data_IF_640563839381
#
_entry.id   IF_640563839381
#
_cell.length_a   1.000
_cell.length_b   1.000
_cell.length_c   1.000
_cell.angle_alpha   90.00
_cell.angle_beta   90.00
_cell.angle_gamma   90.00
#
_symmetry.space_group_name_H-M   'P 1'
#
loop_
_entity.id
_entity.type
_entity.pdbx_description
1 polymer ?
#
# COMPACT_ATOMS: atom_id res chain seq x y z
N UNK A 1 -21.38 6.26 2.13
CA UNK A 1 -21.21 5.14 1.24
C UNK A 1 -21.70 3.70 0.89
N UNK A 2 -22.02 3.21 1.95
CA UNK A 2 -22.83 1.99 1.99
C UNK A 2 -24.11 2.18 1.26
N UNK A 3 -25.26 3.36 1.82
CA UNK A 3 -26.62 3.85 1.13
C UNK A 3 -26.16 3.61 -0.24
N UNK A 4 -25.15 4.38 -0.93
CA UNK A 4 -25.08 4.48 -2.00
C UNK A 4 -24.92 3.22 -2.85
N UNK A 5 -23.81 2.24 -2.35
CA UNK A 5 -23.54 1.06 -3.05
C UNK A 5 -24.77 0.53 -2.65
N UNK A 6 -25.52 0.20 -2.13
CA UNK A 6 -27.24 -0.38 -2.52
C UNK A 6 -27.95 -0.02 -3.57
N UNK A 7 -27.90 1.81 -3.46
CA UNK A 7 -28.81 2.30 -4.11
C UNK A 7 -28.20 1.68 -5.32
N UNK A 8 -26.67 1.72 -6.21
CA UNK A 8 -26.16 1.50 -7.38
C UNK A 8 -26.61 -0.06 -7.59
N UNK A 9 -26.22 -1.24 -6.75
CA UNK A 9 -26.47 -1.81 -6.71
C UNK A 9 -28.03 -2.51 -7.02
N UNK A 10 -29.16 -1.97 -6.57
CA UNK A 10 -30.69 -2.05 -7.23
C UNK A 10 -31.19 -1.41 -8.44
N UNK A 11 -30.25 0.14 -8.82
CA UNK A 11 -30.26 0.68 -9.95
C UNK A 11 -29.97 0.32 -11.10
N UNK A 12 -28.40 -0.33 -11.41
CA UNK A 12 -27.57 -0.46 -12.27
C UNK A 12 -28.38 -2.02 -12.89
N UNK A 13 -29.20 -2.24 -14.03
CA UNK A 13 -28.97 -3.09 -14.48
C UNK A 13 -28.23 -4.78 -15.36
N UNK A 14 -26.92 -3.61 -14.77
CA UNK A 14 -26.03 -4.86 -14.75
C UNK A 14 -25.57 -5.74 -14.01
N UNK A 15 -26.30 -5.29 -12.51
CA UNK A 15 -26.08 -6.30 -11.81
C UNK A 15 -27.82 -7.35 -11.36
N UNK A 16 -28.50 -7.16 -12.55
CA UNK A 16 -29.75 -7.81 -12.42
C UNK A 16 -29.23 -9.24 -12.70
N UNK A 17 -28.51 -9.85 -13.40
CA UNK A 17 -27.83 -11.04 -13.99
C UNK A 17 -27.25 -12.28 -12.68
N UNK A 18 -26.86 -11.52 -11.95
CA UNK A 18 -26.16 -11.74 -10.48
C UNK A 18 -26.74 -12.08 -9.27
N UNK A 19 -28.06 -11.58 -9.46
CA UNK A 19 -29.03 -12.60 -8.57
C UNK A 19 -28.67 -12.03 -6.85
N UNK A 20 -28.11 -10.68 -7.02
CA UNK A 20 -27.52 -10.95 -5.57
C UNK A 20 -28.59 -10.35 -4.39
N UNK A 21 -30.28 -10.31 -5.11
CA UNK A 21 -30.99 -10.43 -3.68
C UNK A 21 -32.17 -11.39 -3.95
N UNK A 22 -31.37 -12.93 -4.91
CA UNK A 22 -32.34 -13.51 -4.57
C UNK A 22 -31.85 -14.55 -2.98
N UNK A 23 -32.57 -15.69 -2.80
CA UNK A 23 -32.01 -16.57 -1.63
C UNK A 23 -30.54 -16.55 -1.71
N UNK A 24 -30.04 -15.91 -0.42
CA UNK A 24 -28.33 -16.28 -0.39
C UNK A 24 -28.51 -17.95 0.03
N UNK A 25 -27.42 -18.67 -0.51
CA UNK A 25 -27.05 -20.18 -0.63
C UNK A 25 -26.42 -19.77 1.02
N UNK A 26 -26.39 -21.28 1.67
CA UNK A 26 -25.26 -21.79 2.82
C UNK A 26 -24.22 -21.77 2.47
N UNK A 27 -23.51 -21.36 3.69
CA UNK A 27 -22.23 -20.89 3.65
C UNK A 27 -21.43 -22.16 2.83
N UNK A 28 -20.32 -22.05 2.07
CA UNK A 28 -20.15 -23.16 1.77
C UNK A 28 -18.71 -23.12 2.40
N UNK A 29 -18.52 -24.34 3.40
CA UNK A 29 -17.81 -24.16 3.94
C UNK A 29 -15.73 -24.43 3.25
N UNK A 30 -15.92 -25.40 2.08
CA UNK A 30 -14.17 -24.85 1.36
C UNK A 30 -14.55 -23.94 0.50
N UNK A 31 -14.81 -23.18 0.30
CA UNK A 31 -14.95 -21.70 -0.33
C UNK A 31 -14.28 -20.97 0.71
N UNK A 32 -15.22 -21.28 2.13
CA UNK A 32 -14.89 -20.31 3.32
C UNK A 32 -12.87 -20.74 3.86
N UNK A 33 -12.95 -21.81 3.64
CA UNK A 33 -11.49 -22.50 3.77
C UNK A 33 -10.28 -21.50 3.20
N UNK A 34 -10.97 -22.14 1.65
CA UNK A 34 -9.89 -21.30 0.97
C UNK A 34 -9.71 -19.84 1.27
N UNK A 35 -10.44 -18.94 1.21
CA UNK A 35 -10.56 -17.28 1.60
C UNK A 35 -9.73 -17.01 3.23
N UNK A 36 -10.02 -17.95 4.16
CA UNK A 36 -8.94 -17.90 5.37
C UNK A 36 -7.49 -18.64 5.07
N UNK A 37 -7.72 -19.40 4.24
CA UNK A 37 -5.94 -20.09 3.90
C UNK A 37 -5.31 -18.74 2.95
N UNK A 38 -5.57 -17.80 2.46
CA UNK A 38 -5.40 -16.34 2.05
C UNK A 38 -5.28 -15.23 3.23
N UNK A 39 -6.32 -15.41 3.30
CA UNK A 39 -6.79 -13.72 4.20
C UNK A 39 -5.87 -14.31 5.77
N UNK A 40 -5.79 -15.05 6.40
CA UNK A 40 -5.25 -15.03 7.66
C UNK A 40 -3.84 -14.77 7.52
N UNK A 41 -2.59 -15.80 6.70
CA UNK A 41 -1.20 -15.31 6.46
C UNK A 41 -1.18 -13.56 6.29
N UNK A 42 -1.83 -12.96 5.18
CA UNK A 42 -1.94 -11.66 4.78
C UNK A 42 -2.49 -10.78 5.76
N UNK A 43 -3.09 -11.00 6.69
CA UNK A 43 -3.52 -10.34 7.69
C UNK A 43 -2.92 -10.03 8.99
N UNK A 44 -2.26 -11.30 8.80
CA UNK A 44 -1.23 -11.45 10.32
C UNK A 44 0.03 -10.76 9.91
N UNK A 45 0.54 -10.57 8.20
CA UNK A 45 1.57 -10.12 8.02
C UNK A 45 1.21 -8.32 8.00
N UNK A 46 -0.10 -7.51 7.89
CA UNK A 46 -0.47 -6.29 8.02
C UNK A 46 -0.19 -6.36 9.28
N UNK A 47 -0.74 -7.10 10.36
CA UNK A 47 -0.87 -7.11 12.00
C UNK A 47 0.53 -6.65 12.42
N UNK A 48 1.61 -7.71 11.97
CA UNK A 48 3.26 -7.18 12.28
C UNK A 48 3.98 -6.03 11.64
N UNK A 49 3.70 -5.58 10.92
CA UNK A 49 3.92 -4.68 10.31
C UNK A 49 3.21 -3.29 10.81
N UNK A 50 2.34 -3.73 11.14
CA UNK A 50 1.53 -2.14 11.73
C UNK A 50 1.82 -2.37 13.38
N UNK A 51 1.95 -2.77 14.07
CA UNK A 51 2.67 -3.76 15.58
C UNK A 51 4.25 -2.89 15.45
N UNK A 52 5.01 -3.31 14.42
CA UNK A 52 6.36 -2.61 14.45
C UNK A 52 6.54 -1.32 14.27
N UNK A 53 5.45 -0.67 13.82
CA UNK A 53 5.59 0.64 13.07
C UNK A 53 5.03 1.45 14.18
N UNK A 54 4.21 1.04 15.43
CA UNK A 54 3.65 1.47 16.70
C UNK A 54 4.74 1.52 17.57
N UNK A 55 5.59 0.40 17.94
CA UNK A 55 6.29 -0.19 18.85
C UNK A 55 7.78 0.79 18.06
N UNK A 56 8.13 1.15 17.02
CA UNK A 56 9.29 1.77 16.86
C UNK A 56 9.13 3.46 17.44
N UNK A 57 7.53 4.12 16.85
CA UNK A 57 7.25 5.33 17.36
C UNK A 57 7.11 5.58 18.55
N UNK A 58 6.76 4.20 19.34
CA UNK A 58 6.98 4.25 21.23
C UNK A 58 8.12 4.25 21.45
N UNK A 59 9.26 3.75 20.81
CA UNK A 59 10.84 3.58 21.19
C UNK A 59 11.52 4.84 20.97
N UNK A 60 10.75 6.07 19.93
CA UNK A 60 11.42 6.90 19.34
C UNK A 60 11.09 8.42 20.22
N UNK A 61 9.41 7.63 20.44
CA UNK A 61 9.13 9.08 21.67
C UNK A 61 9.84 9.25 22.87
N UNK A 62 10.47 7.99 23.16
CA UNK A 62 11.42 8.29 24.65
C UNK A 62 12.54 9.26 24.64
N UNK A 63 13.19 8.96 22.85
CA UNK A 63 14.30 9.89 22.74
C UNK A 63 14.00 11.35 22.66
N UNK A 64 13.00 11.63 23.17
CA UNK A 64 12.39 13.47 23.15
C UNK A 64 11.65 13.57 22.43
N UNK A 65 11.25 14.96 22.31
CA UNK A 65 10.11 15.74 21.32
C UNK A 65 10.75 15.59 19.89
N UNK A 66 12.03 15.82 19.60
CA UNK A 66 12.53 16.47 18.51
C UNK A 66 12.77 15.45 17.73
N UNK A 67 12.97 14.00 18.48
CA UNK A 67 12.87 12.68 17.18
C UNK A 67 11.85 12.41 17.01
N UNK A 68 10.52 12.87 18.36
CA UNK A 68 9.20 12.19 17.75
C UNK A 68 8.65 12.74 16.48
N UNK A 69 8.96 14.01 16.70
CA UNK A 69 8.51 15.14 15.53
C UNK A 69 9.36 14.82 14.61
N UNK A 70 10.21 14.21 14.39
CA UNK A 70 11.47 14.10 13.10
C UNK A 70 10.63 12.91 12.64
N UNK A 71 10.21 11.68 13.51
CA UNK A 71 10.13 10.88 12.98
C UNK A 71 8.28 10.62 12.40
N UNK A 72 7.72 11.73 13.23
CA UNK A 72 6.42 11.71 13.10
C UNK A 72 6.26 12.61 11.02
N UNK A 73 7.28 13.35 10.83
CA UNK A 73 7.13 14.22 9.42
C UNK A 73 7.71 12.98 8.49
N UNK A 74 8.57 12.12 8.86
CA UNK A 74 8.88 11.51 7.59
C UNK A 74 8.35 9.77 7.59
N UNK A 75 7.73 9.70 8.52
CA UNK A 75 6.52 8.57 8.86
C UNK A 75 5.45 9.37 7.78
N UNK A 76 4.86 10.50 7.70
CA UNK A 76 3.66 10.80 7.07
C UNK A 76 4.43 10.90 5.57
N UNK A 77 5.31 11.76 5.15
CA UNK A 77 6.30 11.16 3.82
C UNK A 77 5.91 10.21 3.45
N UNK A 78 6.50 8.81 4.41
CA UNK A 78 6.78 7.82 3.43
C UNK A 78 5.19 6.86 3.46
N UNK A 79 4.60 7.53 4.08
CA UNK A 79 3.12 7.33 4.04
C UNK A 79 2.51 7.79 2.79
N UNK A 80 2.56 8.91 2.28
CA UNK A 80 1.93 9.22 1.04
C UNK A 80 2.55 8.89 0.10
N UNK A 81 3.78 8.49 -0.01
CA UNK A 81 4.82 8.35 -1.05
C UNK A 81 4.47 6.93 -1.30
N UNK A 82 4.04 6.18 0.06
CA UNK A 82 3.99 4.19 -0.08
C UNK A 82 2.33 4.39 -1.04
N UNK A 83 1.29 5.12 -0.96
CA UNK A 83 0.26 5.30 -1.30
C UNK A 83 -0.13 4.96 -3.08
N UNK A 84 1.42 5.41 -3.82
CA UNK A 84 1.76 5.40 -5.34
C UNK A 84 2.02 4.15 -5.75
N UNK A 85 2.98 3.19 -5.11
CA UNK A 85 3.34 1.96 -5.28
C UNK A 85 2.25 1.01 -4.93
N UNK A 86 1.57 1.25 -3.96
CA UNK A 86 0.89 0.68 -3.13
C UNK A 86 -0.77 0.32 -4.84
N UNK A 87 -1.31 1.55 -4.94
CA UNK A 87 -2.37 1.78 -5.88
C UNK A 87 -2.30 1.24 -6.90
N UNK A 88 -0.88 0.97 -7.46
CA UNK A 88 -0.52 0.26 -8.55
C UNK A 88 -0.03 -0.82 -8.59
N UNK A 89 0.22 -1.63 -7.45
CA UNK A 89 0.11 -2.96 -7.40
C UNK A 89 -1.30 -3.83 -6.85
N UNK A 90 -1.38 -2.58 -6.39
CA UNK A 90 -3.53 -3.38 -6.17
C UNK A 90 -4.36 -3.79 -7.80
N UNK A 91 -3.86 -2.45 -8.80
CA UNK A 91 -4.31 -2.48 -10.18
C UNK A 91 -3.92 -3.74 -10.70
N UNK A 92 -2.60 -4.02 -10.42
CA UNK A 92 -1.92 -5.18 -11.50
C UNK A 92 -2.57 -6.28 -10.80
N UNK A 93 -2.58 -6.86 -9.62
CA UNK A 93 -2.89 -7.63 -9.05
C UNK A 93 -3.98 -7.94 -9.34
N UNK A 94 -5.38 -7.32 -9.59
CA UNK A 94 -6.50 -7.31 -10.13
C UNK A 94 -6.85 -7.42 -11.85
N UNK A 95 -5.76 -6.80 -12.51
CA UNK A 95 -5.25 -7.48 -13.77
C UNK A 95 -5.09 -8.91 -14.14
N UNK A 96 -3.68 -9.18 -13.05
CA UNK A 96 -3.17 -10.26 -13.17
C UNK A 96 -4.58 -11.36 -13.08
N UNK A 97 -5.45 -11.71 -11.97
CA UNK A 97 -6.57 -11.93 -11.39
C UNK A 97 -7.50 -12.53 -12.50
N UNK A 98 -7.36 -11.47 -13.08
CA UNK A 98 -8.59 -11.36 -14.50
C UNK A 98 -8.13 -12.44 -15.52
N UNK A 99 -6.99 -11.98 -15.92
CA UNK A 99 -6.06 -12.91 -16.90
C UNK A 99 -5.79 -14.73 -16.94
N UNK A 100 -5.98 -14.73 -15.68
CA UNK A 100 -5.60 -16.20 -14.43
C UNK A 100 -7.08 -16.64 -14.69
N UNK A 101 -8.03 -15.84 -14.35
CA UNK A 101 -9.42 -16.73 -14.37
C UNK A 101 -10.02 -16.80 -15.79
N UNK A 102 -9.24 -16.04 -17.11
CA UNK A 102 -9.92 -16.49 -18.49
C UNK A 102 -8.37 -17.03 -18.98
N UNK A 103 -9.10 -17.93 -20.31
CA UNK A 103 -8.10 -18.98 -20.97
C UNK A 103 -6.86 -18.42 -21.62
N UNK A 104 -6.22 -17.45 -20.75
CA UNK A 104 -5.19 -16.59 -21.52
C UNK A 104 -3.99 -16.61 -20.39
N UNK A 105 -2.67 -17.21 -20.16
CA UNK A 105 -1.99 -17.07 -19.18
C UNK A 105 -1.12 -16.57 -19.61
N UNK A 106 -1.14 -16.13 -20.61
CA UNK A 106 0.14 -15.12 -21.37
C UNK A 106 0.14 -14.00 -21.28
N UNK A 107 -1.29 -13.38 -21.12
CA UNK A 107 -1.70 -12.57 -20.95
C UNK A 107 -1.42 -11.98 -19.78
N UNK A 108 -1.77 -12.43 -18.75
CA UNK A 108 -1.34 -12.74 -16.82
C UNK A 108 0.09 -12.12 -17.07
N UNK A 109 1.16 -13.18 -17.66
CA UNK A 109 2.41 -12.97 -17.95
C UNK A 109 3.06 -11.33 -18.36
N UNK A 110 2.37 -10.80 -19.21
CA UNK A 110 2.50 -9.71 -19.86
C UNK A 110 2.23 -8.45 -18.89
N UNK A 111 1.18 -8.15 -18.05
CA UNK A 111 0.39 -7.78 -17.09
C UNK A 111 1.72 -7.34 -16.04
N UNK A 112 1.79 -8.57 -15.64
CA UNK A 112 3.19 -8.81 -14.73
C UNK A 112 4.33 -8.06 -14.91
N UNK A 113 4.36 -7.86 -16.25
CA UNK A 113 5.98 -7.66 -16.99
C UNK A 113 5.81 -5.91 -16.75
N UNK A 114 4.59 -5.73 -16.95
CA UNK A 114 4.49 -4.15 -17.50
C UNK A 114 4.15 -3.49 -16.11
N UNK A 115 3.65 -4.33 -15.31
CA UNK A 115 3.10 -3.33 -14.02
C UNK A 115 4.34 -3.24 -13.19
N UNK A 116 5.33 -4.11 -13.09
CA UNK A 116 6.81 -4.46 -12.43
C UNK A 116 7.69 -2.91 -13.35
N UNK A 117 7.58 -3.32 -14.85
CA UNK A 117 8.65 -1.94 -15.09
C UNK A 117 7.83 -0.48 -15.33
N UNK A 118 6.45 -0.34 -14.98
CA UNK A 118 5.99 1.11 -14.00
C UNK A 118 6.34 1.04 -12.73
N UNK A 119 6.28 0.21 -12.01
CA UNK A 119 6.37 0.22 -10.89
C UNK A 119 7.91 0.67 -10.26
N UNK A 120 8.90 0.24 -11.41
CA UNK A 120 10.16 0.74 -11.58
C UNK A 120 10.34 1.29 -11.35
N UNK A 121 9.93 2.33 -12.83
CA UNK A 121 9.84 3.93 -13.19
C UNK A 121 9.24 4.84 -12.43
N UNK A 122 7.99 4.69 -12.06
CA UNK A 122 7.42 5.22 -10.98
C UNK A 122 8.35 5.38 -9.59
N UNK A 123 8.35 4.19 -8.91
CA UNK A 123 9.66 4.15 -7.77
C UNK A 123 11.22 5.05 -7.69
N UNK A 124 11.65 5.08 -9.21
CA UNK A 124 13.01 5.95 -9.47
C UNK A 124 12.49 7.55 -9.81
N UNK A 125 11.32 7.62 -10.36
CA UNK A 125 10.95 9.21 -10.34
C UNK A 125 10.34 9.85 -9.00
N UNK A 126 9.98 8.93 -8.35
CA UNK A 126 9.53 8.95 -6.77
C UNK A 126 11.04 9.50 -6.27
N UNK A 127 11.91 8.75 -6.00
CA UNK A 127 13.73 8.76 -5.36
C UNK A 127 14.05 9.91 -5.89
N UNK A 128 14.62 10.08 -7.30
CA UNK A 128 15.05 11.23 -7.77
C UNK A 128 14.06 12.40 -7.31
N UNK A 129 12.64 12.98 -7.20
CA UNK A 129 11.49 14.41 -7.04
C UNK A 129 12.46 14.33 -5.15
N UNK A 130 12.19 12.90 -4.39
CA UNK A 130 12.81 13.20 -3.02
C UNK A 130 14.48 13.57 -2.77
N UNK A 131 15.02 13.31 -3.68
CA UNK A 131 16.48 13.62 -3.65
C UNK A 131 16.86 14.83 -4.20
N UNK A 132 15.94 15.35 -4.77
CA UNK A 132 16.10 16.90 -5.29
C UNK A 132 15.43 17.59 -4.72
N UNK A 133 14.69 17.17 -3.83
CA UNK A 133 13.03 18.24 -3.41
C UNK A 133 13.46 18.06 -1.70
N UNK A 134 14.92 17.41 -0.92
CA UNK A 134 14.79 16.98 0.19
C UNK A 134 14.50 18.70 1.05
N UNK A 135 15.36 19.22 0.74
CA UNK A 135 15.55 20.66 1.62
C UNK A 135 14.63 21.65 1.33
N UNK A 136 13.82 21.68 0.39
CA UNK A 136 12.60 22.26 0.75
C UNK A 136 11.26 21.37 0.85
N UNK A 137 11.13 20.09 1.51
CA UNK A 137 10.29 19.15 1.82
C UNK A 137 10.46 19.29 3.68
N UNK A 138 11.35 19.14 3.70
CA UNK A 138 11.77 19.76 5.53
C UNK A 138 11.28 20.96 5.57
N UNK A 139 11.45 21.99 5.19
CA UNK A 139 11.23 23.63 5.58
C UNK A 139 9.91 23.85 5.47
N UNK A 140 9.00 22.93 4.87
CA UNK A 140 7.62 23.54 4.54
C UNK A 140 6.87 22.29 6.01
N UNK A 141 7.67 21.55 6.80
CA UNK A 141 6.89 20.99 7.34
C UNK A 141 7.45 21.57 9.04
N UNK A 142 8.78 21.92 9.15
CA UNK A 142 8.90 22.57 10.57
C UNK A 142 10.16 23.71 10.24
N UNK A 143 10.02 25.06 10.72
CA UNK A 143 10.82 25.55 11.35
C UNK A 143 12.41 25.24 11.47
N UNK A 144 11.89 24.36 12.37
CA UNK A 144 12.63 24.31 13.43
C UNK A 144 13.58 23.68 13.00
N UNK A 145 15.28 24.00 12.33
CA UNK A 145 16.03 23.59 11.88
C UNK A 145 16.84 22.15 12.29
N UNK A 146 16.96 21.82 13.64
CA UNK A 146 17.29 20.48 14.25
C UNK A 146 16.25 19.35 13.83
N UNK A 147 14.98 19.75 13.69
CA UNK A 147 14.08 18.76 13.87
C UNK A 147 14.19 18.40 12.27
N UNK A 148 14.25 19.55 11.51
CA UNK A 148 14.42 19.19 9.51
C UNK A 148 15.40 18.43 9.23
N UNK A 149 16.52 19.16 10.02
CA UNK A 149 17.99 18.05 9.66
C UNK A 149 17.76 16.78 9.89
N UNK A 150 16.93 15.86 10.99
CA UNK A 150 16.88 14.83 11.08
C UNK A 150 16.04 14.00 10.93
N UNK A 151 15.19 15.10 10.19
CA UNK A 151 13.91 14.29 9.58
C UNK A 151 14.27 14.34 7.81
N UNK A 152 15.41 14.70 6.98
CA UNK A 152 16.04 14.90 5.99
C UNK A 152 16.80 13.26 6.20
N UNK A 153 17.86 13.04 7.18
CA UNK A 153 18.49 12.38 7.58
C UNK A 153 17.68 11.00 7.20
N UNK A 154 16.54 10.76 7.82
CA UNK A 154 15.67 10.31 8.20
C UNK A 154 14.82 9.24 6.63
N UNK A 155 14.67 10.62 6.03
CA UNK A 155 14.26 10.41 4.61
C UNK A 155 14.46 9.60 3.78
N UNK A 156 16.19 9.92 4.03
CA UNK A 156 17.19 9.42 3.17
C UNK A 156 17.33 8.09 3.13
N UNK A 157 17.55 7.47 4.32
CA UNK A 157 17.45 5.78 4.87
C UNK A 157 15.85 5.72 4.60
N UNK A 158 14.55 6.30 4.48
CA UNK A 158 13.79 5.21 3.95
C UNK A 158 13.57 5.11 2.83
N UNK A 159 14.03 5.75 2.00
CA UNK A 159 14.44 5.48 0.59
C UNK A 159 15.76 4.05 0.08
N UNK A 160 16.48 4.19 0.85
CA UNK A 160 17.36 2.59 0.77
C UNK A 160 16.43 1.58 0.78
N UNK A 161 15.38 1.84 2.20
CA UNK A 161 14.30 0.78 2.24
C UNK A 161 13.10 0.46 1.40
N UNK A 162 12.81 1.69 0.87
CA UNK A 162 12.03 1.65 0.00
C UNK A 162 12.98 0.73 -1.66
N UNK A 163 13.62 0.80 -2.07
CA UNK A 163 14.25 0.85 -2.77
C UNK A 163 14.62 -0.81 -2.64
N UNK A 164 14.77 -1.45 -1.68
CA UNK A 164 15.11 -2.81 -1.42
C UNK A 164 13.82 -3.44 -1.02
N UNK A 165 12.93 -3.69 -2.58
CA UNK A 165 11.85 -4.49 -2.66
C UNK A 165 12.59 -6.13 -2.62
N UNK A 166 11.97 -7.08 -1.23
CA UNK A 166 12.23 -8.02 -1.01
C UNK A 166 13.51 -8.82 -1.10
N UNK A 167 14.61 -8.60 -0.34
CA UNK A 167 15.28 -10.35 0.48
C UNK A 167 14.22 -10.89 1.02
N UNK A 168 13.13 -11.14 1.09
CA UNK A 168 12.59 -12.57 1.63
C UNK A 168 12.21 -13.77 0.35
N UNK A 169 13.65 -14.37 0.78
CA UNK A 169 13.66 -15.45 0.15
C UNK A 169 13.01 -16.67 1.60
#
# INVERSE_FOLDING_TARGET
MLALAVWLLRTQDIYTPLGLWRRMEPPHWPTIAGFARLGIPAGLAVMVEVTSFTLMALFIARQGTTSAAAHQIAANMAAVLYMVPLSLSIATSARVSYWLGAPQPQRARQVVLMGFSLAALVGIALAAILLIARHSISQIYTDNASVAAVAGTVLVLSLIHISEPTRQE
#
